data_IF_233032316913
#
_entry.id   IF_233032316913
#
_cell.length_a   1.000
_cell.length_b   1.000
_cell.length_c   1.000
_cell.angle_alpha   90.00
_cell.angle_beta   90.00
_cell.angle_gamma   90.00
#
_symmetry.space_group_name_H-M   'P 1'
#
loop_
_entity.id
_entity.type
_entity.pdbx_description
1 polymer ?
#
# COMPACT_ATOMS: atom_id res chain seq x y z
N UNK A 1 12.89 -5.63 -34.38
CA UNK A 1 12.27 -4.21 -33.60
C UNK A 1 11.78 -5.38 -32.32
N UNK A 2 11.87 -4.47 -31.16
CA UNK A 2 11.45 -4.87 -29.59
C UNK A 2 9.93 -4.38 -29.78
N UNK A 3 8.91 -5.33 -29.39
CA UNK A 3 7.91 -4.90 -29.34
C UNK A 3 7.43 -4.05 -27.95
N UNK A 4 7.64 -2.60 -28.34
CA UNK A 4 6.96 -1.93 -26.84
C UNK A 4 5.74 -2.30 -26.28
N UNK A 5 5.15 -2.53 -25.45
CA UNK A 5 4.29 -3.21 -24.75
C UNK A 5 3.16 -1.61 -24.42
N UNK A 6 2.07 -1.26 -25.41
CA UNK A 6 1.80 -0.59 -24.81
C UNK A 6 0.57 -0.23 -23.51
N UNK A 7 0.69 0.51 -22.95
CA UNK A 7 0.21 0.88 -21.15
C UNK A 7 -0.89 2.19 -21.47
N UNK A 8 -2.04 1.60 -20.81
CA UNK A 8 -3.38 2.46 -20.99
C UNK A 8 -3.50 3.24 -19.18
N UNK A 9 -3.35 4.51 -18.83
CA UNK A 9 -4.17 4.97 -17.74
C UNK A 9 -5.27 4.71 -17.38
N UNK A 10 -5.42 4.88 -16.07
CA UNK A 10 -7.13 3.97 -15.81
C UNK A 10 -7.95 4.82 -16.56
N UNK A 11 -7.90 6.50 -16.11
CA UNK A 11 -8.78 7.04 -17.03
C UNK A 11 -8.80 6.60 -18.68
N UNK A 12 -7.71 6.50 -19.33
CA UNK A 12 -8.20 6.39 -20.37
C UNK A 12 -8.69 5.16 -20.71
N UNK A 13 -8.96 4.19 -20.11
CA UNK A 13 -9.34 2.81 -19.91
C UNK A 13 -10.68 2.75 -19.54
N UNK A 14 -11.11 3.80 -19.25
CA UNK A 14 -12.90 4.14 -18.79
C UNK A 14 -12.95 4.71 -19.82
N UNK A 15 -12.47 5.96 -20.72
CA UNK A 15 -13.19 6.22 -21.49
C UNK A 15 -12.99 5.15 -22.85
N UNK A 16 -12.37 4.88 -23.22
CA UNK A 16 -11.86 3.28 -24.30
C UNK A 16 -13.45 2.27 -23.69
N UNK A 17 -13.73 1.97 -22.72
CA UNK A 17 -14.76 0.67 -22.08
C UNK A 17 -16.46 1.70 -22.87
N UNK A 18 -16.15 2.91 -22.72
CA UNK A 18 -17.00 3.80 -23.03
C UNK A 18 -17.58 4.41 -24.17
N UNK A 19 -16.15 4.51 -24.98
CA UNK A 19 -16.68 4.66 -26.18
C UNK A 19 -16.87 3.66 -27.08
N UNK A 20 -16.00 1.81 -26.47
CA UNK A 20 -16.64 0.28 -27.04
C UNK A 20 -18.19 0.53 -26.88
N UNK A 21 -18.92 0.67 -25.92
CA UNK A 21 -20.42 0.27 -25.37
C UNK A 21 -20.83 1.04 -26.82
N UNK A 22 -20.86 2.49 -26.90
CA UNK A 22 -21.12 3.16 -27.68
C UNK A 22 -21.17 2.84 -29.18
N UNK A 23 -19.87 2.48 -29.71
CA UNK A 23 -19.40 2.38 -30.96
C UNK A 23 -19.74 0.76 -31.43
N UNK A 24 -19.95 -0.04 -30.38
CA UNK A 24 -19.50 -1.54 -30.80
C UNK A 24 -18.58 -2.59 -30.43
N UNK A 25 -18.51 -3.70 -29.84
CA UNK A 25 -17.06 -4.02 -29.67
C UNK A 25 -16.20 -4.22 -30.88
N UNK A 26 -16.82 -5.05 -32.26
CA UNK A 26 -15.87 -4.68 -33.62
C UNK A 26 -15.23 -3.77 -33.30
N UNK A 27 -16.21 -2.32 -33.68
CA UNK A 27 -15.35 -1.30 -34.30
C UNK A 27 -14.41 -0.77 -33.27
N UNK A 28 -15.11 -0.74 -32.33
CA UNK A 28 -14.36 0.20 -31.23
C UNK A 28 -13.32 -0.53 -30.62
N UNK A 29 -13.09 -1.95 -30.60
CA UNK A 29 -11.78 -2.68 -30.81
C UNK A 29 -10.90 -1.86 -31.25
N UNK A 30 -10.88 -1.88 -32.93
CA UNK A 30 -10.31 -1.46 -34.03
C UNK A 30 -9.37 -0.28 -33.57
N UNK A 31 -10.49 0.59 -33.81
CA UNK A 31 -10.09 2.22 -32.94
C UNK A 31 -9.09 2.34 -32.13
N UNK A 32 -9.42 1.55 -30.65
CA UNK A 32 -8.72 1.63 -30.16
C UNK A 32 -6.93 1.03 -30.18
N UNK A 33 -7.32 -0.24 -30.86
CA UNK A 33 -6.06 -0.90 -31.54
C UNK A 33 -5.60 -2.15 -29.81
N UNK A 34 -7.17 -2.71 -29.18
CA UNK A 34 -7.45 -3.59 -28.15
C UNK A 34 -7.35 -4.76 -29.15
N UNK A 35 -7.46 -5.63 -28.44
CA UNK A 35 -8.20 -7.29 -28.42
C UNK A 35 -9.09 -7.22 -27.91
N UNK A 36 -10.57 -8.07 -28.21
CA UNK A 36 -11.56 -8.41 -27.86
C UNK A 36 -11.60 -8.56 -26.61
N UNK A 37 -11.13 -9.39 -26.52
CA UNK A 37 -10.40 -10.16 -24.69
C UNK A 37 -9.75 -9.38 -23.74
N UNK A 38 -8.94 -8.22 -24.57
CA UNK A 38 -8.71 -7.22 -23.48
C UNK A 38 -9.85 -6.19 -23.06
N UNK A 39 -10.99 -6.15 -23.69
CA UNK A 39 -11.96 -5.24 -23.67
C UNK A 39 -12.83 -6.07 -22.51
N UNK A 40 -13.36 -7.50 -22.84
CA UNK A 40 -14.01 -7.95 -21.89
C UNK A 40 -13.61 -8.17 -20.54
N UNK A 41 -12.18 -8.60 -20.32
CA UNK A 41 -11.95 -8.51 -19.11
C UNK A 41 -11.58 -7.18 -18.67
N UNK A 42 -11.02 -6.27 -19.02
CA UNK A 42 -11.59 -4.55 -18.34
C UNK A 42 -13.14 -4.50 -18.17
N UNK A 43 -14.04 -4.98 -18.97
CA UNK A 43 -15.56 -4.32 -18.98
C UNK A 43 -15.74 -5.20 -17.27
N UNK A 44 -15.45 -6.25 -17.21
CA UNK A 44 -15.81 -7.75 -16.39
C UNK A 44 -15.07 -6.68 -15.19
N UNK A 45 -13.97 -6.58 -15.22
CA UNK A 45 -13.16 -5.86 -14.02
C UNK A 45 -14.15 -4.77 -13.59
N UNK A 46 -14.24 -3.97 -14.13
CA UNK A 46 -15.14 -2.47 -14.10
C UNK A 46 -16.18 -2.59 -13.94
N UNK A 47 -17.05 -3.91 -14.27
CA UNK A 47 -18.70 -4.24 -13.51
C UNK A 47 -18.40 -4.59 -11.94
N UNK A 48 -17.70 -5.40 -11.98
CA UNK A 48 -17.51 -5.84 -10.68
C UNK A 48 -16.95 -4.85 -9.14
N UNK A 49 -16.08 -4.50 -9.72
CA UNK A 49 -15.19 -3.12 -8.77
C UNK A 49 -15.31 -1.88 -9.17
N UNK A 50 -15.97 -1.28 -10.76
CA UNK A 50 -15.33 -0.23 -10.94
C UNK A 50 -14.81 0.63 -11.28
N UNK A 51 -13.91 1.64 -10.93
CA UNK A 51 -12.50 2.23 -11.27
C UNK A 51 -11.83 1.29 -10.66
N UNK A 52 -11.89 0.21 -9.52
CA UNK A 52 -10.85 -0.12 -8.56
C UNK A 52 -10.38 -0.79 -9.29
N UNK A 53 -11.27 -2.00 -10.25
CA UNK A 53 -11.05 -3.02 -11.06
C UNK A 53 -10.05 -2.98 -11.73
N UNK A 54 -9.79 -1.42 -12.64
CA UNK A 54 -9.30 -1.25 -13.93
C UNK A 54 -7.88 -0.78 -12.79
N UNK A 55 -7.72 -0.73 -11.53
CA UNK A 55 -6.26 -0.69 -11.02
C UNK A 55 -5.49 -1.53 -11.20
N UNK A 56 -4.41 -1.53 -11.63
CA UNK A 56 -3.12 -2.96 -11.76
C UNK A 56 -3.15 -3.12 -10.77
N UNK A 57 -3.17 -4.51 -10.25
CA UNK A 57 -2.96 -5.21 -8.83
C UNK A 57 -1.42 -5.93 -8.68
N UNK A 58 -0.47 -5.15 -8.98
CA UNK A 58 0.45 -5.22 -8.91
C UNK A 58 1.41 -4.69 -7.63
N UNK A 59 0.18 -3.68 -7.15
CA UNK A 59 0.54 -3.15 -6.07
C UNK A 59 -0.20 -3.95 -4.64
N UNK A 60 -1.35 -5.22 -4.94
CA UNK A 60 -1.41 -6.19 -4.10
C UNK A 60 -0.29 -6.88 -3.14
N UNK A 61 0.68 -7.07 -3.48
CA UNK A 61 1.86 -7.61 -2.81
C UNK A 61 2.51 -6.84 -1.94
N UNK A 62 2.78 -5.13 -2.35
CA UNK A 62 3.92 -4.07 -2.10
C UNK A 62 2.37 -3.62 -0.96
N UNK A 63 1.26 -3.57 -0.83
CA UNK A 63 0.05 -3.55 0.27
C UNK A 63 0.23 -4.42 1.69
N UNK A 64 0.57 -5.51 0.99
CA UNK A 64 0.74 -7.02 2.01
C UNK A 64 2.37 -6.24 3.02
N UNK A 65 3.02 -5.95 2.10
CA UNK A 65 4.39 -5.52 3.07
C UNK A 65 4.11 -4.41 3.79
N UNK A 66 3.72 -3.61 3.17
CA UNK A 66 2.97 -2.31 3.67
C UNK A 66 2.90 -2.84 4.96
N UNK A 67 1.44 -3.18 5.12
CA UNK A 67 0.81 -3.47 6.39
C UNK A 67 1.90 -4.69 7.08
N UNK A 68 2.63 -5.28 6.96
CA UNK A 68 3.74 -6.01 7.64
C UNK A 68 5.00 -5.11 8.53
N UNK A 69 5.04 -4.18 7.31
CA UNK A 69 6.19 -2.98 8.40
C UNK A 69 5.80 -1.85 9.01
N UNK A 70 4.60 -2.01 8.81
CA UNK A 70 3.79 -0.87 9.36
C UNK A 70 3.61 -1.52 10.54
N UNK A 71 2.57 -2.62 10.96
CA UNK A 71 2.61 -3.80 12.21
C UNK A 71 4.04 -3.75 12.96
N UNK A 72 5.11 -4.14 12.38
CA UNK A 72 6.29 -4.25 12.75
C UNK A 72 6.83 -2.70 13.33
N UNK A 73 6.75 -1.65 13.02
CA UNK A 73 6.88 -0.35 13.58
C UNK A 73 6.29 -0.31 14.75
N UNK A 74 5.26 -0.51 14.80
CA UNK A 74 3.98 -0.30 15.52
C UNK A 74 5.04 -1.15 17.05
N UNK A 75 5.34 -2.27 16.99
CA UNK A 75 5.54 -3.33 17.87
C UNK A 75 6.96 -2.72 18.96
N UNK A 76 7.88 -2.00 17.47
CA UNK A 76 9.28 -1.95 17.78
C UNK A 76 8.56 -0.62 18.51
N UNK A 77 7.85 0.53 18.16
CA UNK A 77 7.81 1.34 18.75
C UNK A 77 7.54 1.46 20.49
N UNK A 78 6.83 0.42 20.54
CA UNK A 78 6.04 -0.22 21.86
C UNK A 78 6.73 -0.78 22.87
N UNK A 79 7.91 -1.72 21.98
CA UNK A 79 9.24 -1.88 23.04
C UNK A 79 10.28 -0.70 23.29
N UNK A 80 10.21 0.26 22.41
CA UNK A 80 11.31 1.34 22.77
C UNK A 80 10.52 2.23 23.71
N UNK A 81 9.10 2.04 23.73
CA UNK A 81 8.55 3.11 25.12
C UNK A 81 9.18 2.22 26.10
N UNK A 82 8.32 0.90 25.98
CA UNK A 82 8.59 0.11 27.46
C UNK A 82 9.98 0.32 27.82
N UNK A 83 11.31 0.10 26.91
CA UNK A 83 12.95 0.20 27.13
C UNK A 83 12.69 1.64 28.29
N UNK A 84 12.81 2.37 27.67
CA UNK A 84 12.63 4.01 28.12
C UNK A 84 12.26 4.33 29.47
N UNK A 85 11.12 3.51 29.79
CA UNK A 85 10.56 4.05 30.91
C UNK A 85 11.32 2.63 31.74
N UNK A 86 11.80 1.66 31.20
CA UNK A 86 12.84 0.83 32.70
C UNK A 86 13.75 1.18 32.82
N UNK A 87 14.71 2.36 31.73
CA UNK A 87 15.92 2.88 31.83
C UNK A 87 15.00 4.26 32.71
N UNK A 88 14.29 5.15 32.71
CA UNK A 88 13.99 5.83 33.35
C UNK A 88 14.04 5.97 35.09
N UNK A 89 13.41 5.22 35.11
CA UNK A 89 12.58 4.12 36.44
C UNK A 89 14.18 3.61 37.31
N UNK A 90 14.77 3.22 36.51
CA UNK A 90 16.41 2.33 37.20
C UNK A 90 16.98 3.65 37.51
N UNK A 91 17.21 4.85 36.47
CA UNK A 91 18.48 5.64 36.87
C UNK A 91 17.58 6.65 38.02
N UNK A 92 16.21 6.84 38.40
CA UNK A 92 15.90 7.33 39.37
C UNK A 92 16.02 6.24 40.58
N UNK A 93 16.06 5.54 40.86
CA UNK A 93 16.07 4.58 41.73
C UNK A 93 17.97 4.64 42.16
N UNK A 94 18.60 4.39 41.05
CA UNK A 94 19.86 4.97 41.79
C UNK A 94 20.12 6.37 41.84
N UNK A 95 19.65 7.10 41.52
CA UNK A 95 19.68 9.06 42.50
C UNK A 95 19.51 8.44 44.00
N UNK A 96 17.85 8.13 43.96
CA UNK A 96 17.81 7.85 45.51
C UNK A 96 18.66 7.09 46.30
N UNK A 97 19.15 5.89 45.61
CA UNK A 97 20.07 4.88 46.43
C UNK A 97 21.27 5.63 47.05
N UNK A 98 21.92 6.67 45.56
CA UNK A 98 23.21 7.03 45.81
C UNK A 98 23.10 8.41 47.17
N UNK A 99 21.61 8.84 46.86
CA UNK A 99 21.13 10.15 47.99
C UNK A 99 21.19 9.54 49.44
N UNK A 100 20.70 8.45 49.74
CA UNK A 100 20.76 7.99 50.88
C UNK A 100 21.84 7.26 51.23
N UNK A 101 23.00 6.72 50.73
CA UNK A 101 24.15 6.12 51.44
C UNK A 101 25.16 7.67 51.33
N UNK A 102 24.86 8.73 50.71
CA UNK A 102 25.82 9.85 51.18
C UNK A 102 24.96 10.27 52.59
N UNK A 103 23.57 10.59 52.75
CA UNK A 103 23.29 11.05 54.20
C UNK A 103 23.21 10.09 55.32
N UNK A 104 23.59 8.89 54.82
CA UNK A 104 24.23 7.58 55.99
C UNK A 104 25.62 7.64 56.06
N UNK A 105 26.74 8.57 55.44
CA UNK A 105 27.84 8.51 55.88
C UNK A 105 28.33 10.18 56.58
N UNK A 106 27.40 10.71 56.60
CA UNK A 106 27.17 11.89 57.48
C UNK A 106 27.24 12.30 58.99
#
# INVERSE_FOLDING_TARGET
>A
MGTTKRTWDIEEKVSILKDIEKTGVVEGCRKHGIYPSTYYEWKKKYDEHGVDGLIPHYGRKEAGELRKIKKENERLKKLLAEKELELSIKSELLKKKTAQWKSAKK
#
